data_IF_961028807705
#
_entry.id   IF_961028807705
#
_cell.length_a   1.000
_cell.length_b   1.000
_cell.length_c   1.000
_cell.angle_alpha   90.00
_cell.angle_beta   90.00
_cell.angle_gamma   90.00
#
_symmetry.space_group_name_H-M   'P 1'
#
loop_
_entity.id
_entity.type
_entity.pdbx_description
1 polymer ?
#
# COMPACT_ATOMS: atom_id res chain seq x y z
N UNK A 1 -30.04 -12.02 -0.82
CA UNK A 1 -28.33 -12.70 -0.75
C UNK A 1 -27.80 -13.33 -1.67
N UNK A 2 -26.79 -12.82 -2.45
CA UNK A 2 -26.12 -13.10 -3.42
C UNK A 2 -25.65 -14.70 -3.57
N UNK A 3 -26.64 -15.58 -3.91
CA UNK A 3 -26.51 -17.24 -4.33
C UNK A 3 -25.56 -17.79 -4.21
N UNK A 4 -24.57 -17.00 -4.42
CA UNK A 4 -23.06 -17.08 -5.33
C UNK A 4 -21.19 -17.43 -4.43
N UNK A 5 -21.24 -18.68 -5.40
CA UNK A 5 -19.67 -19.07 -5.27
C UNK A 5 -18.51 -17.61 -5.17
N UNK A 6 -17.27 -18.43 -4.85
CA UNK A 6 -16.12 -17.40 -4.75
C UNK A 6 -15.99 -16.88 -6.71
N UNK A 7 -15.17 -15.43 -6.30
CA UNK A 7 -15.09 -14.75 -7.35
C UNK A 7 -13.61 -14.40 -7.37
N UNK A 8 -12.91 -14.79 -8.55
CA UNK A 8 -11.59 -14.19 -9.33
C UNK A 8 -11.64 -12.43 -9.40
N UNK A 9 -10.52 -12.19 -8.74
CA UNK A 9 -10.15 -10.38 -9.62
C UNK A 9 -8.56 -10.58 -9.78
N UNK A 10 -8.17 -10.54 -11.24
CA UNK A 10 -6.93 -10.96 -11.42
C UNK A 10 -6.10 -9.69 -11.07
N UNK A 11 -5.23 -9.52 -10.10
CA UNK A 11 -4.39 -8.17 -9.84
C UNK A 11 -3.25 -8.16 -10.44
N UNK A 12 -3.02 -7.46 -11.74
CA UNK A 12 -1.64 -7.24 -12.27
C UNK A 12 -0.65 -6.28 -11.64
N UNK A 13 0.65 -6.51 -12.27
CA UNK A 13 1.68 -5.93 -11.80
C UNK A 13 1.37 -4.42 -11.26
N UNK A 14 1.19 -3.94 -12.20
CA UNK A 14 0.91 -2.21 -12.44
C UNK A 14 0.07 -1.66 -10.89
N UNK A 15 -0.83 -2.58 -10.01
CA UNK A 15 -1.50 -2.04 -8.89
C UNK A 15 -0.50 -1.96 -7.71
N UNK A 16 0.58 -3.47 -7.62
CA UNK A 16 0.80 -3.49 -6.02
C UNK A 16 2.17 -3.77 -6.15
N UNK A 17 2.92 -3.61 -7.54
CA UNK A 17 4.30 -4.59 -8.27
C UNK A 17 4.66 -5.99 -8.34
N UNK A 18 3.63 -6.90 -8.15
CA UNK A 18 3.20 -8.17 -8.30
C UNK A 18 1.84 -8.43 -8.93
N UNK A 19 1.76 -9.67 -9.30
CA UNK A 19 0.45 -10.06 -9.86
C UNK A 19 0.41 -11.25 -9.04
N UNK A 20 -1.30 -11.46 -9.05
CA UNK A 20 -2.10 -12.17 -8.34
C UNK A 20 -3.31 -12.37 -8.41
N UNK A 21 -4.14 -13.29 -8.26
CA UNK A 21 -5.31 -13.33 -8.11
C UNK A 21 -6.12 -13.23 -6.79
N UNK A 22 -6.79 -12.43 -6.11
CA UNK A 22 -7.51 -12.12 -5.17
C UNK A 22 -8.97 -13.01 -5.03
N UNK A 23 -9.01 -13.75 -4.61
CA UNK A 23 -10.76 -14.41 -4.62
C UNK A 23 -11.63 -13.45 -3.46
N UNK A 24 -12.67 -13.61 -3.85
CA UNK A 24 -13.49 -12.91 -3.22
C UNK A 24 -14.89 -13.09 -3.07
N UNK A 25 -14.88 -13.64 -1.98
CA UNK A 25 -15.90 -14.99 -0.98
C UNK A 25 -17.43 -13.93 -0.73
N UNK A 26 -18.84 -14.70 -0.27
CA UNK A 26 -19.97 -14.35 0.28
C UNK A 26 -19.38 -13.45 1.45
N UNK A 27 -18.60 -13.45 2.54
CA UNK A 27 -17.78 -13.28 3.45
C UNK A 27 -17.82 -11.85 3.20
N UNK A 28 -16.78 -11.45 2.07
CA UNK A 28 -16.57 -9.71 1.82
C UNK A 28 -17.02 -9.13 1.56
N UNK A 29 -18.21 -8.99 0.55
CA UNK A 29 -19.70 -9.00 0.67
C UNK A 29 -20.59 -8.34 1.76
N UNK A 30 -21.03 -9.26 2.28
CA UNK A 30 -21.21 -9.41 3.76
C UNK A 30 -20.95 -7.95 4.94
N UNK A 31 -19.26 -8.08 4.78
CA UNK A 31 -18.41 -7.22 5.68
C UNK A 31 -18.64 -5.66 5.53
N UNK A 32 -19.63 -5.36 3.34
CA UNK A 32 -19.71 -4.19 3.44
C UNK A 32 -20.91 -3.91 3.76
N UNK A 33 -22.03 -4.87 3.72
CA UNK A 33 -23.69 -5.12 3.32
C UNK A 33 -23.64 -4.86 5.42
N UNK A 34 -23.31 -5.29 5.82
CA UNK A 34 -23.88 -5.81 7.03
C UNK A 34 -22.90 -4.53 8.03
N UNK A 35 -21.72 -3.74 7.88
CA UNK A 35 -21.29 -2.35 8.33
C UNK A 35 -20.11 -3.52 9.42
N UNK A 36 -19.67 -4.99 8.86
CA UNK A 36 -18.89 -4.95 9.59
C UNK A 36 -17.67 -4.52 9.67
N UNK A 37 -16.37 -5.09 10.16
CA UNK A 37 -15.06 -4.29 10.11
C UNK A 37 -14.60 -5.37 8.32
N UNK A 38 -13.92 -3.86 7.80
CA UNK A 38 -13.51 -4.44 6.60
C UNK A 38 -12.42 -5.00 6.53
N UNK A 39 -12.36 -6.50 5.53
CA UNK A 39 -11.25 -7.16 5.68
C UNK A 39 -10.30 -6.47 4.57
N UNK A 40 -9.20 -6.93 4.43
CA UNK A 40 -7.50 -7.18 3.78
C UNK A 40 -8.44 -7.32 1.88
N UNK A 41 -9.38 -8.16 1.72
CA UNK A 41 -9.90 -8.64 0.38
C UNK A 41 -10.50 -7.76 -0.44
N UNK A 42 -11.70 -6.64 0.69
CA UNK A 42 -12.50 -5.92 0.04
C UNK A 42 -11.77 -4.47 0.20
N UNK A 43 -10.73 -4.29 0.81
CA UNK A 43 -9.59 -3.12 0.48
C UNK A 43 -8.94 -2.96 -0.91
N UNK A 44 -8.34 -4.56 -0.80
CA UNK A 44 -7.88 -4.60 -2.29
C UNK A 44 -8.86 -5.01 -3.83
N UNK A 45 -10.20 -5.07 -3.67
CA UNK A 45 -11.21 -4.88 -4.50
C UNK A 45 -11.24 -3.52 -4.78
N UNK A 46 -11.71 -2.42 -3.69
CA UNK A 46 -11.62 -1.63 -4.29
C UNK A 46 -10.34 -0.76 -4.66
N UNK A 47 -9.45 -0.95 -4.76
CA UNK A 47 -8.28 -0.45 -4.83
C UNK A 47 -7.96 -0.82 -6.23
N UNK A 48 -8.23 -2.24 -6.72
CA UNK A 48 -8.17 -2.75 -8.20
C UNK A 48 -9.76 -1.60 -8.66
N UNK A 49 -10.93 -1.94 -8.46
CA UNK A 49 -11.95 -0.80 -8.87
C UNK A 49 -11.52 0.53 -9.45
N UNK A 50 -10.67 1.21 -8.18
CA UNK A 50 -10.05 2.47 -8.22
C UNK A 50 -8.98 2.51 -9.60
N UNK A 51 -8.02 1.42 -9.77
CA UNK A 51 -7.11 1.59 -11.07
C UNK A 51 -7.33 1.29 -12.02
N UNK A 52 -8.78 0.52 -12.10
CA UNK A 52 -9.35 0.18 -13.42
C UNK A 52 -10.12 1.51 -13.98
N UNK A 53 -11.05 2.55 -12.73
CA UNK A 53 -12.02 3.10 -13.72
C UNK A 53 -11.50 4.36 -12.94
N UNK A 54 -10.81 4.73 -12.61
CA UNK A 54 -9.79 6.01 -12.03
C UNK A 54 -8.28 6.19 -12.64
N UNK A 55 -7.94 5.22 -12.44
CA UNK A 55 -5.90 5.70 -12.90
C UNK A 55 -6.03 5.80 -14.29
N UNK A 56 -5.96 4.27 -14.23
CA UNK A 56 -5.45 3.84 -15.53
C UNK A 56 -6.31 5.02 -16.83
N UNK A 57 -7.47 5.29 -16.74
CA UNK A 57 -8.19 5.57 -18.04
C UNK A 57 -7.48 7.07 -17.73
N UNK A 58 -6.62 7.83 -16.74
CA UNK A 58 -6.48 8.93 -16.80
C UNK A 58 -5.60 9.41 -16.63
N UNK A 59 -4.85 8.51 -16.70
CA UNK A 59 -2.79 8.13 -16.88
C UNK A 59 -2.45 8.57 -15.42
N UNK A 60 -3.68 8.45 -13.89
CA UNK A 60 -3.07 8.91 -13.06
C UNK A 60 -2.01 8.16 -12.31
N UNK A 61 -1.76 6.55 -13.09
CA UNK A 61 -1.24 5.99 -12.60
C UNK A 61 0.76 5.60 -12.96
N UNK A 62 0.89 7.06 -13.51
CA UNK A 62 2.43 8.07 -13.54
C UNK A 62 2.27 8.75 -12.20
N UNK A 63 1.68 9.25 -11.50
CA UNK A 63 1.76 9.91 -10.11
C UNK A 63 0.87 9.39 -9.38
N UNK A 64 0.47 8.40 -9.30
CA UNK A 64 -0.26 7.94 -8.35
C UNK A 64 -0.43 6.47 -8.01
N UNK A 65 0.27 5.75 -6.62
CA UNK A 65 0.56 4.05 -6.74
C UNK A 65 -0.23 3.45 -5.35
N UNK A 66 -0.66 2.41 -5.38
CA UNK A 66 -0.56 1.69 -4.40
C UNK A 66 0.47 0.58 -3.61
N UNK A 67 0.46 0.60 -2.36
CA UNK A 67 0.94 -0.45 -1.46
C UNK A 67 0.42 -1.40 -1.57
N UNK A 68 0.56 -2.83 -1.30
CA UNK A 68 -0.30 -3.89 -1.02
C UNK A 68 -0.92 -3.77 0.32
N UNK A 69 -2.38 -3.64 0.94
CA UNK A 69 -2.33 -3.88 2.45
C UNK A 69 -1.91 -5.39 3.01
N UNK A 70 -2.11 -6.56 1.97
CA UNK A 70 -1.97 -8.26 2.56
C UNK A 70 -0.07 -7.81 2.71
N UNK A 71 0.71 -6.95 2.66
CA UNK A 71 2.16 -7.00 2.74
C UNK A 71 2.57 -6.08 3.00
N UNK A 72 1.91 -5.07 3.94
CA UNK A 72 2.07 -3.97 4.78
C UNK A 72 1.11 -3.48 5.80
N UNK A 73 1.47 -4.10 7.24
CA UNK A 73 0.31 -4.03 7.96
C UNK A 73 1.14 -4.08 9.49
N UNK A 74 0.47 -4.05 10.11
CA UNK A 74 0.83 -4.08 11.79
C UNK A 74 1.41 -5.79 12.02
N UNK A 75 0.53 -6.63 11.76
CA UNK A 75 0.94 -7.95 12.07
C UNK A 75 1.78 -8.84 11.48
N UNK A 76 2.45 -7.85 10.16
CA UNK A 76 3.73 -8.46 9.38
C UNK A 76 4.87 -7.76 9.95
N UNK A 77 4.60 -6.35 10.03
CA UNK A 77 5.80 -5.53 10.70
C UNK A 77 6.09 -6.04 11.89
N UNK A 78 5.44 -6.60 12.87
CA UNK A 78 5.74 -7.34 13.88
C UNK A 78 6.31 -8.55 13.56
N UNK A 79 6.20 -9.11 12.77
CA UNK A 79 6.78 -10.65 12.59
C UNK A 79 8.19 -10.92 11.74
N UNK A 80 7.58 -9.75 10.62
CA UNK A 80 8.22 -9.76 9.09
C UNK A 80 8.97 -8.66 8.65
N UNK A 81 9.73 -7.73 9.72
CA UNK A 81 9.60 -6.18 9.51
C UNK A 81 10.68 -6.34 8.01
N UNK A 82 11.54 -6.98 7.55
CA UNK A 82 12.47 -7.29 6.65
C UNK A 82 11.96 -7.62 5.25
N UNK A 83 11.25 -8.37 5.32
CA UNK A 83 9.87 -8.58 4.01
C UNK A 83 9.18 -7.52 3.83
N UNK A 84 8.94 -6.87 4.95
CA UNK A 84 7.67 -5.36 5.06
C UNK A 84 8.60 -4.40 4.28
N UNK A 85 9.65 -4.02 4.66
CA UNK A 85 11.07 -3.18 4.06
C UNK A 85 11.53 -3.26 3.18
N UNK A 86 11.95 -4.86 2.46
CA UNK A 86 12.31 -4.87 1.26
C UNK A 86 11.34 -5.00 0.32
N UNK A 87 9.90 -4.74 0.42
CA UNK A 87 8.86 -4.74 -0.59
C UNK A 87 8.63 -3.15 -1.11
N UNK A 88 8.29 -2.22 0.23
CA UNK A 88 8.60 -0.96 0.00
C UNK A 88 9.68 -0.62 -0.30
N UNK A 89 10.38 -0.52 0.30
CA UNK A 89 12.10 -0.17 -0.71
C UNK A 89 11.63 -0.24 -1.67
N UNK A 90 11.84 -1.65 -2.26
CA UNK A 90 11.29 -2.06 -3.93
C UNK A 90 10.95 -1.51 -4.55
N UNK A 91 9.52 -1.22 -4.23
CA UNK A 91 7.91 -0.19 -5.00
C UNK A 91 8.95 1.28 -5.33
N UNK A 92 9.52 1.80 -4.07
CA UNK A 92 9.56 3.53 -4.33
C UNK A 92 10.67 3.49 -4.89
N UNK A 93 11.79 2.41 -4.90
CA UNK A 93 13.43 2.42 -5.43
C UNK A 93 12.91 2.32 -7.66
N UNK A 94 12.33 1.66 -7.61
CA UNK A 94 11.78 0.95 -8.89
C UNK A 94 10.97 2.50 -9.74
N UNK A 95 10.48 2.81 -8.67
CA UNK A 95 9.65 4.49 -9.55
C UNK A 95 10.50 5.91 -8.60
N UNK A 96 11.87 5.46 -8.45
CA UNK A 96 12.87 6.43 -7.43
C UNK A 96 13.17 7.90 -8.46
N UNK A 97 12.41 7.93 -10.14
CA UNK A 97 12.82 8.68 -11.27
C UNK A 97 11.06 9.44 -11.58
N UNK A 98 10.63 9.17 -10.42
CA UNK A 98 8.78 9.70 -10.65
C UNK A 98 8.31 10.47 -9.66
N UNK A 99 7.83 11.64 -9.98
CA UNK A 99 7.40 12.41 -9.03
C UNK A 99 5.50 11.41 -8.54
N UNK A 100 6.24 10.44 -7.60
CA UNK A 100 4.71 9.34 -7.69
C UNK A 100 4.42 10.02 -5.90
N UNK A 101 2.80 9.46 -5.33
CA UNK A 101 2.93 9.25 -4.28
C UNK A 101 1.66 7.98 -3.96
N UNK A 102 2.36 7.55 -3.36
CA UNK A 102 2.02 5.90 -2.83
C UNK A 102 1.23 6.22 -1.75
N UNK A 103 0.14 5.72 -1.98
CA UNK A 103 -1.16 5.15 -1.04
C UNK A 103 -0.92 3.91 -0.23
N UNK A 104 -0.87 4.25 1.34
CA UNK A 104 -0.74 2.71 1.75
C UNK A 104 -2.37 2.46 2.79
N UNK A 105 -2.78 1.89 2.63
CA UNK A 105 -3.47 1.72 3.08
C UNK A 105 -3.20 0.60 4.48
N UNK A 106 -3.43 0.93 5.75
CA UNK A 106 -2.38 0.39 7.06
C UNK A 106 -3.35 -0.35 7.69
N UNK A 107 -3.74 -1.91 7.68
CA UNK A 107 -4.55 -2.38 9.32
C UNK A 107 -3.93 -2.47 10.10
N UNK A 108 -3.73 -2.24 11.76
CA UNK A 108 -3.05 -1.90 12.71
C UNK A 108 -3.82 -3.19 13.75
N UNK A 109 -4.43 -4.19 13.24
CA UNK A 109 -4.86 -5.40 13.88
C UNK A 109 -6.32 -5.21 14.79
N UNK A 110 -7.41 -4.43 14.00
CA UNK A 110 -8.63 -3.58 14.09
C UNK A 110 -9.27 -2.23 13.67
N UNK A 111 -8.46 -1.47 12.87
CA UNK A 111 -8.15 -0.18 12.57
C UNK A 111 -7.91 -0.25 11.35
N UNK A 112 -8.31 1.03 10.25
CA UNK A 112 -7.30 0.96 8.73
C UNK A 112 -7.49 2.69 9.32
N UNK A 113 -5.82 2.88 8.87
CA UNK A 113 -5.19 3.83 8.39
C UNK A 113 -5.23 4.17 7.02
N UNK A 114 -4.69 5.12 6.44
CA UNK A 114 -4.25 5.65 5.24
C UNK A 114 -3.06 6.73 5.87
N UNK A 115 -1.71 5.78 4.88
CA UNK A 115 -0.71 6.78 4.42
C UNK A 115 -0.43 7.24 3.23
N UNK A 116 -0.07 8.44 3.54
CA UNK A 116 0.76 8.32 1.53
C UNK A 116 1.91 8.97 1.31
N UNK A 117 2.59 8.53 0.90
CA UNK A 117 4.80 8.70 0.44
C UNK A 117 4.49 9.18 -0.38
N UNK A 118 5.50 10.41 -0.61
CA UNK A 118 5.80 10.99 -1.35
C UNK A 118 7.39 10.80 -0.94
N UNK A 119 7.92 9.55 -1.88
CA UNK A 119 9.50 9.24 -1.72
C UNK A 119 10.52 10.90 -2.24
N UNK A 120 10.37 11.00 -3.26
CA UNK A 120 11.27 12.19 -3.84
C UNK A 120 11.15 13.44 -2.76
N UNK A 121 10.52 13.74 -1.92
CA UNK A 121 9.98 14.79 -1.43
C UNK A 121 10.29 14.13 0.14
N UNK A 122 10.43 13.00 0.59
CA UNK A 122 10.61 12.47 1.71
C UNK A 122 9.67 13.14 3.04
N UNK A 123 8.22 13.26 2.42
CA UNK A 123 6.79 13.88 3.05
C UNK A 123 6.14 12.32 3.16
N UNK A 124 5.47 12.49 4.60
CA UNK A 124 4.71 11.17 5.25
C UNK A 124 3.29 11.76 5.53
N UNK A 125 2.42 11.44 4.47
CA UNK A 125 0.68 12.04 5.32
C UNK A 125 0.36 11.06 5.60
N UNK A 126 -0.32 11.33 6.85
CA UNK A 126 -0.88 10.34 7.85
C UNK A 126 -2.46 10.91 8.11
N UNK A 127 -3.25 9.71 7.71
CA UNK A 127 -4.69 10.17 8.32
C UNK A 127 -5.26 9.12 8.55
N UNK A 128 -5.98 9.20 10.00
CA UNK A 128 -6.49 8.34 11.36
C UNK A 128 -7.94 8.93 11.27
N UNK A 129 -8.75 8.30 11.20
CA UNK A 129 -9.99 8.27 10.98
C UNK A 129 -10.94 8.53 12.74
N UNK A 130 -9.98 8.83 13.45
CA UNK A 130 -9.94 7.94 15.14
C UNK A 130 -9.43 9.34 15.68
N UNK A 131 -8.68 10.14 15.11
CA UNK A 131 -8.23 11.27 15.05
C UNK A 131 -6.38 10.75 16.61
N UNK A 132 -6.07 9.67 16.18
CA UNK A 132 -4.75 9.08 16.38
C UNK A 132 -3.89 9.79 16.26
N UNK A 133 -2.12 10.38 16.37
CA UNK A 133 -1.65 11.04 15.99
C UNK A 133 -0.67 9.76 15.33
N UNK A 134 0.22 10.96 14.43
CA UNK A 134 1.43 9.78 14.19
C UNK A 134 2.30 8.75 15.13
N UNK A 135 2.24 8.80 16.01
CA UNK A 135 3.37 8.08 17.11
C UNK A 135 2.59 7.05 18.15
N UNK A 136 1.57 6.59 17.31
CA UNK A 136 0.20 6.25 17.96
C UNK A 136 0.63 4.68 17.89
N UNK A 137 1.20 4.32 16.35
CA UNK A 137 2.11 3.17 16.17
C UNK A 137 3.17 3.21 15.83
N UNK A 138 4.03 3.12 16.73
CA UNK A 138 5.56 3.34 16.97
C UNK A 138 6.49 2.45 15.48
N UNK A 139 5.62 1.24 16.01
CA UNK A 139 6.36 0.03 14.75
C UNK A 139 6.23 0.33 13.41
N UNK A 140 5.32 0.63 13.05
CA UNK A 140 4.52 1.47 11.75
C UNK A 140 5.67 2.64 11.24
N UNK A 141 5.86 3.92 12.82
CA UNK A 141 6.54 4.98 11.85
C UNK A 141 7.98 4.16 11.63
N UNK A 142 8.45 3.20 12.68
CA UNK A 142 10.21 2.99 12.55
C UNK A 142 10.11 2.50 11.33
N UNK A 143 9.40 1.90 11.23
CA UNK A 143 9.10 0.80 9.87
C UNK A 143 10.11 2.42 8.19
N UNK A 144 8.31 3.30 8.46
CA UNK A 144 8.29 4.19 7.40
C UNK A 144 9.64 4.99 7.49
N UNK A 145 10.60 5.53 8.48
CA UNK A 145 11.51 6.00 8.69
C UNK A 145 12.66 5.13 8.18
N UNK A 146 12.88 3.62 8.60
CA UNK A 146 14.03 2.94 8.17
C UNK A 146 14.00 2.65 6.89
N UNK A 147 12.76 2.63 6.08
CA UNK A 147 12.40 2.37 4.62
C UNK A 147 12.70 3.52 3.94
N UNK A 148 12.59 4.96 4.03
CA UNK A 148 13.10 6.20 3.64
C UNK A 148 14.50 6.24 3.96
N UNK A 149 14.89 6.23 4.69
CA UNK A 149 16.73 5.95 5.34
C UNK A 149 17.31 5.35 4.25
N UNK A 150 16.90 4.00 3.84
CA UNK A 150 17.25 3.03 2.53
C UNK A 150 17.11 3.82 1.40
N UNK A 151 16.15 4.36 1.57
CA UNK A 151 15.73 4.75 -0.06
C UNK A 151 16.18 6.40 -0.45
N UNK A 152 16.40 6.93 0.74
CA UNK A 152 17.83 7.98 0.36
C UNK A 152 19.35 7.57 0.07
N UNK A 153 19.63 6.71 1.22
CA UNK A 153 21.43 6.03 0.76
C UNK A 153 21.47 5.58 -0.38
N UNK A 154 20.32 4.72 -0.79
CA UNK A 154 20.36 3.79 -2.19
C UNK A 154 20.68 4.69 -3.27
N UNK A 155 19.18 5.76 -3.69
CA UNK A 155 18.92 6.87 -4.39
C UNK A 155 20.40 7.70 -4.33
N UNK A 156 20.99 8.11 -3.50
CA UNK A 156 22.57 9.15 -3.82
C UNK A 156 23.68 8.01 -4.42
N UNK A 157 23.90 6.64 -4.07
CA UNK A 157 24.72 6.30 -4.42
C UNK A 157 24.74 6.00 -5.84
N UNK A 158 23.15 5.65 -6.36
CA UNK A 158 23.13 5.47 -7.74
C UNK A 158 23.12 6.82 -8.62
N UNK A 159 22.54 7.80 -8.07
CA UNK A 159 23.11 9.22 -9.11
C UNK A 159 24.72 9.35 -8.75
N UNK A 160 25.33 9.24 -8.12
CA UNK A 160 26.75 9.49 -7.81
C UNK A 160 27.37 8.58 -9.17
N UNK A 161 26.90 7.18 -9.31
CA UNK A 161 27.91 6.96 -10.15
C UNK A 161 27.00 6.67 -11.56
N UNK A 162 26.06 7.92 -11.73
CA UNK A 162 25.63 7.85 -13.19
C UNK A 162 26.55 9.30 -13.46
N UNK A 163 27.02 10.47 -12.51
CA UNK A 163 27.42 11.18 -12.60
C UNK A 163 29.57 10.84 -13.05
N UNK A 164 29.81 10.22 -12.82
CA UNK A 164 31.35 9.38 -13.43
C UNK A 164 31.26 8.91 -14.27
#
# INVERSE_FOLDING_TARGET
>A
IPTGGVRTVHMEVGIFGFDYDQMIGNEDFMQVFSHEEIGVTVVNTYIRFLYDKLMRPNGLDVSFGFLAPATVNLGLILSRPDTVTEYVLRILMDNKDAEKLFFIPFNTGGHWLLLAINPSREIVYYLDSLGNDWTTYPDMKVLIDTVLQAFRAQRDIQTSRRGA
#
